data_IF_901129466399
#
_entry.id   IF_901129466399
#
_cell.length_a   1.000
_cell.length_b   1.000
_cell.length_c   1.000
_cell.angle_alpha   90.00
_cell.angle_beta   90.00
_cell.angle_gamma   90.00
#
_symmetry.space_group_name_H-M   'P 1'
#
loop_
_entity.id
_entity.type
_entity.pdbx_description
1 polymer ?
#
# COMPACT_ATOMS: atom_id res chain seq x y z
N UNK A 1 8.94 11.61 -1.85
CA UNK A 1 8.53 10.57 -1.54
C UNK A 1 7.92 10.45 -0.31
N UNK A 2 6.27 10.60 -0.08
CA UNK A 2 5.72 10.30 1.36
C UNK A 2 6.32 9.29 2.35
N UNK A 3 6.54 9.70 3.57
CA UNK A 3 6.95 8.83 4.58
C UNK A 3 5.74 8.19 5.19
N UNK A 4 6.11 6.88 5.50
CA UNK A 4 5.32 5.92 5.72
C UNK A 4 4.07 5.99 6.44
N UNK A 5 4.35 6.70 7.63
CA UNK A 5 3.49 7.73 8.42
C UNK A 5 2.60 8.19 7.37
N UNK A 6 2.42 9.59 6.89
CA UNK A 6 1.88 10.42 6.24
C UNK A 6 1.28 9.26 5.05
N UNK A 7 1.42 8.35 4.39
CA UNK A 7 1.03 7.59 3.23
C UNK A 7 0.08 6.56 4.46
N UNK A 8 0.21 6.26 5.25
CA UNK A 8 -0.75 5.22 6.33
C UNK A 8 -1.91 6.23 6.66
N UNK A 9 -1.66 7.62 6.75
CA UNK A 9 -2.64 8.74 7.14
C UNK A 9 -3.93 9.39 6.29
N UNK A 10 -3.31 9.34 4.84
CA UNK A 10 -4.00 9.28 3.56
C UNK A 10 -4.62 8.28 3.04
N UNK A 11 -4.16 7.03 3.71
CA UNK A 11 -5.09 5.74 3.43
C UNK A 11 -6.07 5.68 3.95
N UNK A 12 -6.21 6.05 5.40
CA UNK A 12 -6.86 6.32 6.10
C UNK A 12 -8.22 7.23 6.53
N UNK A 13 -7.36 8.55 5.82
CA UNK A 13 -8.27 9.74 5.55
C UNK A 13 -9.48 8.97 3.88
N UNK A 14 -8.88 8.40 2.83
CA UNK A 14 -9.19 7.74 1.76
C UNK A 14 -10.24 6.62 2.04
N UNK A 15 -10.47 6.02 3.48
CA UNK A 15 -11.34 4.93 3.89
C UNK A 15 -12.30 5.58 4.13
N UNK A 16 -12.19 6.74 5.15
CA UNK A 16 -13.22 7.28 5.92
C UNK A 16 -13.34 8.54 4.93
N UNK A 17 -13.51 9.00 3.53
CA UNK A 17 -14.05 10.40 2.80
C UNK A 17 -14.16 9.47 1.60
N UNK A 18 -14.77 8.09 1.04
CA UNK A 18 -14.76 7.79 0.17
C UNK A 18 -15.69 8.68 -1.43
N UNK A 19 -16.58 9.23 -0.84
CA UNK A 19 -17.42 9.99 -1.52
C UNK A 19 -17.13 11.34 -2.34
N UNK A 20 -15.78 11.70 -2.18
CA UNK A 20 -15.24 13.27 -2.12
C UNK A 20 -16.01 14.38 -1.91
N UNK A 21 -16.54 14.14 -1.05
CA UNK A 21 -17.34 15.05 -0.30
C UNK A 21 -16.65 15.53 1.02
N UNK A 22 -16.87 16.37 1.43
CA UNK A 22 -16.16 16.99 2.76
C UNK A 22 -16.81 16.57 3.77
N UNK A 23 -15.83 15.91 4.62
CA UNK A 23 -16.48 15.33 5.90
C UNK A 23 -15.98 15.35 7.15
N UNK A 24 -16.86 15.14 7.72
CA UNK A 24 -16.13 15.74 9.30
C UNK A 24 -15.82 14.57 10.33
N UNK A 25 -14.51 14.72 10.19
CA UNK A 25 -14.04 13.71 11.17
C UNK A 25 -13.18 14.23 12.76
N UNK A 26 -13.48 13.16 13.97
CA UNK A 26 -12.47 13.67 15.26
C UNK A 26 -11.60 12.84 15.14
N UNK A 27 -10.81 13.70 15.76
CA UNK A 27 -9.03 13.09 16.12
C UNK A 27 -9.77 11.92 16.68
N UNK A 28 -10.32 11.12 17.98
CA UNK A 28 -10.61 10.01 18.24
C UNK A 28 -10.64 9.16 17.39
N UNK A 29 -11.93 9.27 16.53
CA UNK A 29 -12.40 8.06 15.17
C UNK A 29 -11.50 8.09 14.33
N UNK A 30 -10.57 8.79 13.98
CA UNK A 30 -9.18 9.15 13.17
C UNK A 30 -8.42 8.18 13.78
N UNK A 31 -7.49 8.15 14.81
CA UNK A 31 -6.63 7.33 15.83
C UNK A 31 -8.00 5.98 15.99
N UNK A 32 -8.82 5.77 15.90
CA UNK A 32 -9.38 4.32 16.05
C UNK A 32 -9.66 3.28 14.89
N UNK A 33 -9.23 4.04 13.69
CA UNK A 33 -8.98 3.49 12.26
C UNK A 33 -7.18 3.38 11.78
N UNK A 34 -6.51 4.21 13.12
CA UNK A 34 -4.75 3.39 12.69
C UNK A 34 -4.90 1.92 13.39
N UNK A 35 -3.62 1.24 12.55
CA UNK A 35 -3.43 0.23 13.03
C UNK A 35 -2.58 -0.06 14.43
N UNK A 36 -2.80 -0.43 15.28
CA UNK A 36 -2.41 -0.02 16.70
C UNK A 36 -0.68 -0.37 16.89
N UNK A 37 -0.22 -0.88 15.75
CA UNK A 37 1.24 -0.86 15.54
C UNK A 37 1.89 0.72 15.53
N UNK A 38 1.19 1.70 14.71
CA UNK A 38 1.67 3.11 14.45
C UNK A 38 0.93 3.74 15.94
N UNK A 39 2.25 3.83 16.69
CA UNK A 39 1.29 4.94 18.03
C UNK A 39 1.09 6.43 16.59
N UNK A 40 -0.19 7.09 16.79
CA UNK A 40 -0.25 8.54 16.34
C UNK A 40 -0.49 9.54 17.43
N UNK A 41 0.66 10.62 17.82
CA UNK A 41 0.56 11.74 18.53
C UNK A 41 -0.58 12.29 18.27
N UNK A 42 -1.08 13.28 18.77
CA UNK A 42 -1.73 14.50 18.22
C UNK A 42 -1.03 15.49 17.04
N UNK A 43 -0.12 16.04 17.68
CA UNK A 43 1.28 16.67 16.87
C UNK A 43 1.50 16.19 15.72
N UNK A 44 2.23 14.78 15.81
CA UNK A 44 2.32 14.10 14.39
C UNK A 44 1.27 13.93 13.47
N UNK A 45 -0.28 13.81 14.17
CA UNK A 45 -1.11 13.83 12.98
C UNK A 45 -1.15 15.52 12.34
N UNK A 46 -1.03 16.32 13.39
CA UNK A 46 -1.34 17.67 12.39
C UNK A 46 0.00 18.16 11.50
N UNK A 47 0.94 17.10 11.98
CA UNK A 47 2.00 17.41 11.08
C UNK A 47 1.62 17.13 9.60
N UNK A 48 1.44 15.47 9.92
CA UNK A 48 1.03 14.95 8.23
C UNK A 48 -0.37 15.43 7.82
N UNK A 49 -1.08 15.81 8.38
CA UNK A 49 -2.12 16.43 7.53
C UNK A 49 -2.18 18.02 7.24
N UNK A 50 -0.83 19.16 7.80
CA UNK A 50 -0.13 20.28 7.14
C UNK A 50 0.26 19.79 5.89
N UNK A 51 1.19 18.90 6.07
CA UNK A 51 2.01 17.94 5.12
C UNK A 51 1.23 17.88 3.74
N UNK A 52 0.40 17.13 4.16
CA UNK A 52 -1.00 16.44 2.97
C UNK A 52 -1.52 17.89 2.33
N UNK A 53 -1.94 18.17 3.12
CA UNK A 53 -2.54 19.92 2.44
C UNK A 53 -1.60 20.70 1.58
N UNK A 54 -0.48 20.87 1.69
CA UNK A 54 0.92 21.25 1.84
C UNK A 54 0.98 20.81 -0.16
N UNK A 55 0.73 19.41 0.09
CA UNK A 55 1.13 18.63 -1.39
C UNK A 55 -0.37 18.45 -1.97
N UNK A 56 -1.36 19.06 -1.93
CA UNK A 56 -2.67 19.35 -2.47
C UNK A 56 -3.04 17.75 -2.51
N UNK A 57 -2.76 17.13 -1.96
CA UNK A 57 -3.50 15.31 -1.46
C UNK A 57 -4.33 15.24 -0.50
N UNK A 58 -5.06 16.15 0.13
CA UNK A 58 -6.23 16.48 1.03
C UNK A 58 -6.54 18.23 0.89
N UNK A 59 -7.79 18.46 1.27
CA UNK A 59 -8.48 19.68 1.68
C UNK A 59 -8.79 19.35 2.85
N UNK A 60 -8.49 20.99 3.39
CA UNK A 60 -8.86 20.91 4.90
C UNK A 60 -9.59 22.41 5.53
N UNK A 61 -11.16 22.39 5.12
CA UNK A 61 -11.71 23.25 4.91
C UNK A 61 -11.69 24.32 6.81
N UNK A 62 -12.23 23.73 7.36
CA UNK A 62 -11.55 23.81 8.89
C UNK A 62 -11.60 22.93 9.69
N UNK A 63 -10.85 22.98 11.14
CA UNK A 63 -9.90 22.38 12.13
C UNK A 63 -10.31 22.87 13.39
N UNK A 64 -11.09 22.72 14.21
CA UNK A 64 -11.81 23.61 15.51
C UNK A 64 -11.88 21.91 16.23
N UNK A 65 -11.61 22.12 17.40
CA UNK A 65 -11.50 21.46 18.69
C UNK A 65 -11.81 20.07 18.44
N UNK A 66 -10.56 19.60 17.64
CA UNK A 66 -9.87 18.22 17.49
C UNK A 66 -11.22 17.39 16.73
N UNK A 67 -12.14 18.26 15.83
CA UNK A 67 -12.64 18.14 14.51
C UNK A 67 -12.17 18.62 13.38
N UNK A 68 -11.78 17.89 12.59
CA UNK A 68 -11.36 18.46 10.93
C UNK A 68 -12.54 18.06 10.21
N UNK A 69 -12.77 19.50 9.05
CA UNK A 69 -14.02 18.58 8.23
C UNK A 69 -12.84 19.15 7.14
N UNK A 70 -12.81 17.85 6.14
CA UNK A 70 -11.52 17.33 4.70
C UNK A 70 -12.33 16.85 4.17
N UNK A 71 -11.53 16.73 2.52
CA UNK A 71 -11.57 16.08 1.53
C UNK A 71 -10.34 15.20 1.27
N UNK A 72 -10.26 13.74 0.53
CA UNK A 72 -9.01 13.83 0.00
C UNK A 72 -9.30 14.32 -1.34
N UNK A 73 -7.72 14.56 -1.98
CA UNK A 73 -8.44 15.08 -3.39
C UNK A 73 -7.95 13.97 -4.40
N UNK A 74 -8.44 13.89 -5.57
CA UNK A 74 -7.68 13.17 -6.44
C UNK A 74 -6.34 12.85 -7.12
N UNK A 75 -5.34 13.55 -6.54
CA UNK A 75 -4.27 13.93 -6.51
C UNK A 75 -3.30 12.56 -5.44
N UNK A 76 -4.27 12.79 -4.15
CA UNK A 76 -4.25 12.00 -3.24
C UNK A 76 -4.16 10.31 -3.47
N UNK A 77 -5.87 10.16 -3.99
CA UNK A 77 -5.94 8.66 -4.59
C UNK A 77 -5.12 8.66 -5.56
N UNK A 78 -4.73 9.43 -6.17
CA UNK A 78 -3.88 8.87 -7.31
C UNK A 78 -2.30 7.95 -6.83
N UNK A 79 -2.18 8.50 -5.67
CA UNK A 79 -0.68 8.12 -5.32
C UNK A 79 -0.64 7.26 -4.58
N UNK A 80 -2.01 6.91 -3.71
CA UNK A 80 -2.47 5.73 -3.23
C UNK A 80 -2.51 4.13 -3.96
N UNK A 81 -3.10 4.58 -5.15
CA UNK A 81 -3.29 3.49 -6.41
C UNK A 81 -2.17 3.38 -6.64
N UNK A 82 -1.49 4.10 -7.13
CA UNK A 82 0.03 3.74 -7.63
C UNK A 82 0.76 2.73 -6.58
N UNK A 83 1.02 3.29 -5.45
CA UNK A 83 1.95 2.75 -4.52
C UNK A 83 1.51 1.06 -4.10
N UNK A 84 -0.22 1.07 -4.17
CA UNK A 84 -0.99 -0.01 -3.77
C UNK A 84 -0.73 -0.96 -5.38
N UNK A 85 -0.01 -0.43 -6.54
CA UNK A 85 0.20 -1.06 -7.55
C UNK A 85 1.55 -1.37 -7.93
N UNK A 86 2.52 -0.57 -7.01
CA UNK A 86 3.67 -0.74 -7.17
C UNK A 86 3.81 -2.27 -5.83
N UNK A 87 3.35 -2.12 -4.75
CA UNK A 87 3.70 -3.01 -4.04
C UNK A 87 3.06 -4.45 -4.30
N UNK A 88 2.23 -4.93 -4.85
CA UNK A 88 1.39 -5.65 -5.44
C UNK A 88 1.86 -6.21 -6.89
N UNK A 89 2.66 -5.61 -7.96
CA UNK A 89 3.11 -5.78 -8.29
C UNK A 89 4.65 -6.72 -8.21
N UNK A 90 5.60 -6.06 -7.40
CA UNK A 90 6.68 -6.13 -6.69
C UNK A 90 6.66 -7.66 -6.11
N UNK A 91 5.44 -7.86 -5.65
CA UNK A 91 5.19 -9.27 -4.47
C UNK A 91 4.71 -10.02 -5.86
N UNK A 92 3.86 -10.20 -6.86
CA UNK A 92 3.46 -11.09 -7.76
C UNK A 92 4.59 -11.01 -8.78
N UNK A 93 5.48 -10.49 -8.69
CA UNK A 93 7.22 -10.83 -9.73
C UNK A 93 7.88 -11.63 -8.56
N UNK A 94 7.83 -11.50 -7.71
CA UNK A 94 8.53 -12.46 -6.69
C UNK A 94 7.73 -13.71 -6.62
N UNK A 95 6.92 -13.60 -6.64
CA UNK A 95 6.38 -15.36 -6.72
C UNK A 95 5.91 -15.89 -8.27
N UNK A 96 5.91 -15.14 -9.03
CA UNK A 96 6.17 -15.73 -10.55
C UNK A 96 7.65 -16.28 -10.12
N UNK A 97 8.68 -15.68 -10.07
CA UNK A 97 9.92 -16.02 -9.83
C UNK A 97 10.72 -17.02 -9.41
N UNK A 98 9.35 -17.06 -8.29
CA UNK A 98 9.87 -18.48 -6.79
C UNK A 98 9.34 -19.50 -8.11
N UNK A 99 7.73 -19.51 -8.66
CA UNK A 99 7.23 -20.58 -8.83
C UNK A 99 7.94 -21.12 -10.23
N UNK A 100 8.27 -20.67 -11.32
CA UNK A 100 9.37 -20.68 -12.12
C UNK A 100 10.41 -21.19 -11.93
N UNK A 101 11.37 -20.83 -10.86
CA UNK A 101 12.44 -21.16 -10.29
C UNK A 101 11.92 -23.19 -10.02
N UNK A 102 11.07 -23.01 -9.47
CA UNK A 102 10.46 -24.55 -8.69
C UNK A 102 10.06 -25.54 -9.76
N UNK A 103 9.34 -24.91 -10.81
CA UNK A 103 9.22 -25.59 -12.21
C UNK A 103 10.52 -26.04 -13.12
N UNK A 104 11.16 -25.08 -13.12
CA UNK A 104 11.87 -25.22 -13.68
C UNK A 104 13.02 -26.49 -13.38
N UNK A 105 13.16 -26.40 -12.10
CA UNK A 105 13.97 -27.54 -11.17
C UNK A 105 13.33 -29.28 -11.45
N UNK A 106 12.32 -29.33 -11.43
CA UNK A 106 11.29 -30.61 -11.60
C UNK A 106 11.40 -30.98 -12.89
N UNK A 107 11.60 -29.48 -14.14
CA UNK A 107 11.47 -30.53 -15.77
C UNK A 107 13.10 -30.68 -16.15
N UNK A 108 13.52 -30.12 -15.06
CA UNK A 108 14.96 -30.72 -15.50
C UNK A 108 15.64 -31.98 -15.00
N UNK A 109 15.17 -32.21 -14.01
CA UNK A 109 14.96 -33.67 -13.32
C UNK A 109 14.39 -34.48 -14.20
N UNK A 110 13.41 -34.18 -14.75
CA UNK A 110 12.52 -35.24 -15.35
C UNK A 110 13.39 -35.45 -16.99
N UNK A 111 13.74 -34.60 -17.65
CA UNK A 111 14.48 -34.54 -18.65
C UNK A 111 15.71 -35.08 -18.56
N UNK A 112 16.75 -35.02 -17.35
CA UNK A 112 17.61 -35.66 -16.99
C UNK A 112 17.45 -37.25 -16.92
N UNK A 113 16.81 -37.59 -16.25
CA UNK A 113 16.19 -39.09 -16.21
C UNK A 113 15.42 -39.43 -17.38
N UNK A 114 15.20 -39.07 -17.94
CA UNK A 114 14.39 -39.67 -19.52
C UNK A 114 15.82 -40.04 -20.53
N UNK A 115 16.67 -38.78 -20.40
CA UNK A 115 17.36 -39.00 -21.50
C UNK A 115 18.95 -40.07 -20.97
N UNK A 116 18.67 -40.23 -19.01
CA UNK A 116 19.86 -41.31 -19.24
C UNK A 116 19.06 -42.87 -19.21
N UNK A 117 17.93 -42.73 -19.43
CA UNK A 117 17.38 -43.91 -19.87
C UNK A 117 16.84 -44.04 -21.52
N UNK A 118 17.34 -43.33 -21.82
CA UNK A 118 16.95 -43.27 -23.18
C UNK A 118 18.71 -43.35 -23.64
N UNK A 119 19.72 -42.89 -23.65
CA UNK A 119 21.55 -43.12 -23.86
C UNK A 119 22.05 -43.98 -23.33
N UNK A 120 21.40 -44.51 -21.89
CA UNK A 120 22.17 -45.10 -20.79
C UNK A 120 22.29 -46.54 -21.83
N UNK A 121 21.07 -47.09 -22.17
CA UNK A 121 21.02 -48.67 -22.16
C UNK A 121 21.46 -48.73 -24.18
N UNK A 122 22.72 -48.10 -24.80
CA UNK A 122 23.03 -48.17 -25.80
C UNK A 122 24.08 -47.77 -26.32
N UNK A 123 24.89 -48.49 -24.57
CA UNK A 123 26.90 -48.55 -24.75
C UNK A 123 27.19 -49.97 -24.20
#
# INVERSE_FOLDING_TARGET
>A
MLDKKTSTTLKVLNLICEDDVYKVVDYDNLISHFPKKVKCSKEMLEDSLNYLKAGQYIDIKYSQDDTYCLTVMPKGKLILEDTDRDINAMSRFTKILLVTALTSGIMAFLGGFLAVMLFGKGL
#
